data_IF_562976296072
#
_entry.id   IF_562976296072
#
_cell.length_a   1.000
_cell.length_b   1.000
_cell.length_c   1.000
_cell.angle_alpha   90.00
_cell.angle_beta   90.00
_cell.angle_gamma   90.00
#
_symmetry.space_group_name_H-M   'P 1'
#
loop_
_entity.id
_entity.type
_entity.pdbx_description
1 polymer ?
#
# COMPACT_ATOMS: atom_id res chain seq x y z
N UNK A 1 -12.20 -12.10 8.60
CA UNK A 1 -11.15 -11.03 8.78
C UNK A 1 -9.45 -11.53 9.49
N UNK A 2 -9.20 -11.05 9.30
CA UNK A 2 -7.41 -11.10 9.15
C UNK A 2 -7.51 -11.24 10.63
N UNK A 3 -7.62 -10.66 11.55
CA UNK A 3 -6.59 -10.45 13.08
C UNK A 3 -7.74 -11.52 13.82
N UNK A 4 -8.89 -11.77 13.06
CA UNK A 4 -10.11 -12.28 14.51
C UNK A 4 -10.36 -13.63 13.89
N UNK A 5 -9.73 -14.45 12.89
CA UNK A 5 -9.77 -15.85 12.35
C UNK A 5 -8.52 -16.48 12.43
N UNK A 6 -8.82 -17.76 12.67
CA UNK A 6 -7.86 -19.07 13.27
C UNK A 6 -6.66 -19.30 11.44
N UNK A 7 -5.66 -19.62 11.62
CA UNK A 7 -5.06 -19.66 13.28
C UNK A 7 -4.55 -18.16 13.80
N UNK A 8 -4.60 -17.00 13.31
CA UNK A 8 -4.13 -15.86 13.68
C UNK A 8 -4.27 -15.38 15.22
N UNK A 9 -6.00 -15.74 14.96
CA UNK A 9 -6.38 -15.19 16.57
C UNK A 9 -5.89 -15.67 17.65
N UNK A 10 -5.61 -17.04 17.63
CA UNK A 10 -5.06 -18.39 18.74
C UNK A 10 -3.54 -17.64 18.56
N UNK A 11 -2.66 -17.35 17.74
CA UNK A 11 -1.24 -16.75 17.70
C UNK A 11 -1.65 -15.76 18.42
N UNK A 12 -2.16 -14.92 17.83
CA UNK A 12 -1.98 -13.15 18.43
C UNK A 12 -2.40 -13.83 20.16
N UNK A 13 -3.27 -14.28 20.66
CA UNK A 13 -3.49 -14.55 22.40
C UNK A 13 -2.41 -15.30 22.85
N UNK A 14 -1.76 -15.87 22.33
CA UNK A 14 -0.65 -16.77 23.06
C UNK A 14 0.58 -16.53 22.68
N UNK A 15 0.69 -15.73 21.89
CA UNK A 15 2.51 -15.79 21.63
C UNK A 15 2.49 -14.14 21.59
N UNK A 16 2.08 -13.29 21.56
CA UNK A 16 1.93 -12.11 21.06
C UNK A 16 1.35 -10.92 22.24
N UNK A 17 2.09 -9.60 22.36
CA UNK A 17 1.43 -8.72 23.35
C UNK A 17 0.59 -7.47 22.53
N UNK A 18 -0.32 -7.78 21.90
CA UNK A 18 -0.84 -6.72 20.53
C UNK A 18 -1.36 -5.33 20.93
N UNK A 19 -0.88 -4.38 20.70
CA UNK A 19 -1.57 -2.99 20.67
C UNK A 19 -2.22 -2.68 19.70
N UNK A 20 -2.60 -1.35 19.64
CA UNK A 20 -3.27 -0.29 18.66
C UNK A 20 -2.84 1.12 18.42
N UNK A 21 -2.29 1.35 17.35
CA UNK A 21 -2.20 3.14 17.79
C UNK A 21 -3.12 3.59 16.01
N UNK A 22 -3.66 4.92 16.17
CA UNK A 22 -4.57 5.77 15.52
C UNK A 22 -3.16 6.16 14.07
N UNK A 23 -3.29 5.97 13.29
CA UNK A 23 -2.45 6.54 12.28
C UNK A 23 -3.25 7.77 11.71
N UNK A 24 -4.54 8.03 11.90
CA UNK A 24 -5.43 9.46 10.98
C UNK A 24 -4.26 10.81 11.21
N UNK A 25 -4.30 11.06 10.39
CA UNK A 25 -3.31 12.40 10.17
C UNK A 25 -1.47 12.23 9.85
N UNK A 26 -1.45 10.54 9.74
CA UNK A 26 0.06 10.34 9.27
C UNK A 26 0.44 10.52 8.18
N UNK A 27 1.67 10.68 7.48
CA UNK A 27 1.77 11.01 5.84
C UNK A 27 1.43 9.82 5.18
N UNK A 28 1.55 8.62 5.90
CA UNK A 28 1.09 6.74 5.22
C UNK A 28 -0.30 6.75 5.71
N UNK A 29 -1.14 7.55 6.05
CA UNK A 29 -2.37 6.98 6.27
C UNK A 29 -3.14 7.50 4.72
N UNK A 30 -3.91 6.46 4.34
CA UNK A 30 -4.60 6.55 2.90
C UNK A 30 -5.55 7.22 3.51
N UNK A 31 -6.81 7.54 2.42
CA UNK A 31 -8.07 7.83 2.24
C UNK A 31 -8.88 6.58 1.86
N UNK A 32 -10.34 6.17 2.57
CA UNK A 32 -11.21 5.46 2.57
C UNK A 32 -12.84 5.71 2.67
N UNK A 33 -13.62 5.13 1.59
CA UNK A 33 -14.77 5.21 2.11
C UNK A 33 -15.25 4.67 3.48
N UNK A 34 -16.11 5.41 4.08
CA UNK A 34 -16.45 4.66 5.95
C UNK A 34 -17.04 3.31 5.59
N UNK A 35 -16.52 2.33 6.26
CA UNK A 35 -17.29 1.10 7.00
C UNK A 35 -18.15 1.32 7.58
N UNK A 36 -19.12 0.09 7.85
CA UNK A 36 -19.78 0.25 8.83
C UNK A 36 -19.30 -1.18 9.31
N UNK A 37 -19.64 -1.22 10.94
CA UNK A 37 -19.22 -2.26 12.06
C UNK A 37 -19.50 -3.55 11.63
N UNK A 38 -20.65 -3.59 10.77
CA UNK A 38 -21.55 -4.97 10.09
C UNK A 38 -21.42 -5.01 9.19
N UNK A 39 -20.87 -4.35 8.75
CA UNK A 39 -20.48 -4.29 6.89
C UNK A 39 -19.45 -6.05 6.60
N UNK A 40 -19.82 -6.77 6.11
CA UNK A 40 -19.09 -7.74 5.41
C UNK A 40 -17.75 -7.25 4.41
N UNK A 41 -16.73 -7.98 4.90
CA UNK A 41 -14.76 -7.47 4.51
C UNK A 41 -15.38 -8.17 2.85
N UNK A 42 -15.45 -7.49 2.09
CA UNK A 42 -15.10 -7.90 0.55
C UNK A 42 -13.71 -8.94 0.05
N UNK A 43 -13.92 -9.97 -0.47
CA UNK A 43 -13.15 -10.66 -0.59
C UNK A 43 -11.79 -9.76 -1.39
N UNK A 44 -10.78 -9.95 -1.11
CA UNK A 44 -9.73 -9.24 -1.00
C UNK A 44 -8.46 -9.48 -1.50
N UNK A 45 -7.27 -8.86 -1.35
CA UNK A 45 -5.59 -9.73 -1.91
C UNK A 45 -4.76 -8.84 -0.74
N UNK A 46 -3.89 -9.95 0.00
CA UNK A 46 -2.92 -9.53 0.66
C UNK A 46 -2.08 -8.12 0.28
N UNK A 47 -2.41 -7.25 1.09
CA UNK A 47 -1.72 -5.85 0.51
C UNK A 47 -2.47 -4.59 0.27
N UNK A 48 -4.03 -5.49 0.44
CA UNK A 48 -5.24 -4.47 -0.18
C UNK A 48 -5.09 -3.45 0.77
N UNK A 49 -5.03 -1.70 0.33
CA UNK A 49 -5.56 -0.71 0.96
C UNK A 49 -3.91 -0.54 1.71
N UNK A 50 -2.61 -0.30 0.91
CA UNK A 50 -1.79 -0.33 1.56
C UNK A 50 -1.46 0.51 3.07
N UNK A 51 -2.04 2.11 2.60
CA UNK A 51 -1.77 2.84 3.48
C UNK A 51 -3.16 2.95 5.02
N UNK A 52 -3.72 1.99 4.68
CA UNK A 52 -4.86 1.84 5.60
C UNK A 52 -4.72 0.78 7.11
N UNK A 53 -4.42 -0.39 6.65
CA UNK A 53 -3.99 -1.00 7.36
C UNK A 53 -2.19 -1.49 7.45
N UNK A 54 -2.07 -1.34 8.46
CA UNK A 54 -0.13 -1.53 8.67
C UNK A 54 -0.03 -2.60 10.25
N UNK A 55 0.56 -3.54 9.87
CA UNK A 55 0.94 -4.22 10.92
C UNK A 55 2.13 -4.26 11.07
N UNK A 56 2.98 -4.19 12.39
CA UNK A 56 3.68 -4.43 12.91
C UNK A 56 4.14 -5.57 13.66
N UNK A 57 4.91 -6.01 13.79
CA UNK A 57 5.61 -7.01 15.03
C UNK A 57 6.87 -6.60 15.15
N UNK A 58 7.06 -6.06 16.11
CA UNK A 58 8.43 -5.50 16.86
C UNK A 58 8.91 -6.66 17.89
N UNK A 59 10.42 -6.12 18.29
CA UNK A 59 10.56 -6.88 19.50
C UNK A 59 10.74 -5.56 20.67
N UNK A 60 10.96 -6.37 21.75
CA UNK A 60 10.12 -5.83 23.23
C UNK A 60 11.10 -4.10 22.83
N UNK A 61 12.21 -4.00 22.13
CA UNK A 61 13.39 -2.78 21.77
C UNK A 61 12.65 -1.66 20.79
N UNK A 62 11.75 -2.25 20.34
CA UNK A 62 11.15 -1.79 18.90
C UNK A 62 11.65 -1.84 17.38
N UNK A 63 12.90 -3.00 17.37
CA UNK A 63 13.06 -3.32 16.58
C UNK A 63 12.12 -4.04 15.62
N UNK A 64 12.03 -3.96 13.95
CA UNK A 64 10.91 -4.39 13.46
C UNK A 64 11.34 -5.83 13.02
N UNK A 65 10.61 -6.81 13.31
CA UNK A 65 10.40 -8.08 12.47
C UNK A 65 9.90 -8.31 11.33
N UNK A 66 9.00 -7.76 11.20
CA UNK A 66 7.76 -7.52 9.99
C UNK A 66 7.06 -6.41 9.80
N UNK A 67 6.76 -5.94 8.77
CA UNK A 67 5.57 -5.10 8.87
C UNK A 67 4.86 -5.62 7.49
N UNK A 68 3.58 -5.51 7.55
CA UNK A 68 3.10 -5.84 6.59
C UNK A 68 2.00 -4.86 6.33
N UNK A 69 1.73 -4.15 5.39
CA UNK A 69 0.30 -2.98 4.57
C UNK A 69 -0.81 -3.94 4.24
N UNK A 70 -1.92 -2.89 4.34
CA UNK A 70 -2.96 -3.68 3.71
C UNK A 70 -3.53 -4.92 4.39
N UNK A 71 -4.57 -5.17 4.09
CA UNK A 71 -5.75 -6.36 4.37
C UNK A 71 -4.04 -7.87 3.83
N UNK A 72 -4.60 -8.86 4.92
CA UNK A 72 -3.64 -10.27 4.98
C UNK A 72 -4.83 -11.55 5.24
N UNK A 73 -4.64 -12.42 4.05
CA UNK A 73 -5.58 -13.25 4.29
C UNK A 73 -4.91 -14.48 6.00
N UNK A 74 -5.86 -14.51 6.67
CA UNK A 74 -5.50 -15.18 8.24
C UNK A 74 -4.69 -16.06 7.82
N UNK A 75 -4.67 -17.23 7.25
CA UNK A 75 -3.70 -18.57 6.65
C UNK A 75 -2.19 -17.63 6.20
N UNK A 76 -2.09 -16.93 5.63
CA UNK A 76 -0.89 -16.09 4.93
C UNK A 76 -0.59 -15.42 6.71
N UNK A 77 -1.23 -14.55 6.75
CA UNK A 77 -0.33 -13.79 8.02
C UNK A 77 -0.17 -14.81 9.03
N UNK A 78 -0.77 -15.78 9.14
CA UNK A 78 0.08 -16.87 10.53
C UNK A 78 1.92 -17.33 9.88
N UNK A 79 1.43 -17.35 8.58
CA UNK A 79 3.18 -17.68 8.05
C UNK A 79 3.96 -16.35 8.51
N UNK A 80 3.35 -15.12 8.19
CA UNK A 80 4.28 -13.69 8.30
C UNK A 80 4.38 -13.67 10.11
N UNK A 81 3.36 -14.32 10.89
CA UNK A 81 3.69 -14.29 12.71
C UNK A 81 4.71 -15.08 12.58
N UNK A 82 4.39 -16.22 12.30
CA UNK A 82 5.48 -17.58 12.28
C UNK A 82 7.04 -16.99 12.10
N UNK A 83 7.34 -16.31 10.66
CA UNK A 83 8.77 -15.50 9.68
C UNK A 83 9.37 -14.89 11.47
N UNK A 84 8.18 -13.69 11.92
CA UNK A 84 8.74 -12.70 12.86
C UNK A 84 9.17 -13.31 13.98
N UNK A 85 8.26 -14.16 14.51
CA UNK A 85 9.57 -15.44 15.98
C UNK A 85 10.34 -15.75 15.29
N UNK A 86 10.59 -16.33 14.38
CA UNK A 86 12.10 -16.90 14.08
C UNK A 86 12.74 -15.64 13.85
N UNK A 87 12.55 -14.58 13.05
CA UNK A 87 13.53 -13.25 13.10
C UNK A 87 13.51 -12.86 14.69
N UNK A 88 12.66 -13.12 15.94
CA UNK A 88 12.69 -12.93 17.07
C UNK A 88 14.04 -13.66 18.02
N UNK A 89 14.11 -14.79 17.04
CA UNK A 89 14.96 -15.63 17.64
C UNK A 89 16.38 -15.24 17.46
N UNK A 90 16.28 -14.87 16.16
CA UNK A 90 17.85 -14.32 15.74
C UNK A 90 17.86 -13.20 15.96
N UNK A 91 17.27 -12.08 16.19
CA UNK A 91 17.86 -11.12 17.07
C UNK A 91 18.28 -11.11 18.79
N UNK A 92 17.75 -12.05 18.99
CA UNK A 92 17.99 -12.22 20.44
C UNK A 92 19.46 -13.72 20.70
N UNK A 93 19.57 -13.89 19.63
CA UNK A 93 20.95 -15.03 19.88
C UNK A 93 22.26 -14.07 20.30
N UNK A 94 22.38 -14.62 21.45
CA UNK A 94 23.62 -13.66 21.99
C UNK A 94 25.04 -13.99 21.06
N UNK A 95 25.46 -15.20 20.82
CA UNK A 95 26.06 -16.26 19.87
C UNK A 95 26.33 -15.15 18.41
N UNK A 96 25.89 -14.63 18.01
CA UNK A 96 25.57 -13.81 16.60
C UNK A 96 26.30 -12.51 17.30
N UNK A 97 27.03 -12.06 15.74
CA UNK A 97 27.63 -10.62 15.84
C UNK A 97 26.25 -9.90 15.16
N UNK A 98 25.98 -8.50 15.65
CA UNK A 98 24.93 -7.86 14.58
C UNK A 98 25.24 -7.83 12.98
N UNK A 99 26.32 -8.55 12.46
CA UNK A 99 26.24 -8.49 11.39
C UNK A 99 25.85 -9.55 10.51
N UNK A 100 26.29 -10.61 11.32
CA UNK A 100 25.22 -12.02 10.97
C UNK A 100 23.91 -12.15 11.09
N UNK A 101 23.90 -11.17 12.35
CA UNK A 101 22.19 -10.83 12.54
C UNK A 101 21.31 -10.55 11.25
N UNK A 102 22.14 -9.34 11.01
CA UNK A 102 21.38 -8.53 9.44
C UNK A 102 21.86 -9.45 8.31
N UNK A 103 22.40 -10.38 8.04
CA UNK A 103 22.41 -11.11 7.03
C UNK A 103 21.57 -11.75 6.87
N UNK A 104 21.47 -12.88 8.76
CA UNK A 104 20.19 -13.68 8.08
C UNK A 104 18.79 -13.22 8.51
N UNK A 105 18.98 -12.08 8.79
CA UNK A 105 17.18 -11.57 8.15
C UNK A 105 16.99 -11.27 7.42
N UNK A 106 17.98 -10.92 6.59
CA UNK A 106 17.73 -10.74 5.05
C UNK A 106 17.50 -12.17 3.71
N UNK A 107 18.55 -13.05 4.45
CA UNK A 107 18.12 -14.46 4.20
C UNK A 107 16.83 -15.13 4.52
N UNK A 108 16.43 -15.03 5.62
CA UNK A 108 15.33 -15.26 6.42
C UNK A 108 13.89 -14.89 4.97
N UNK A 109 14.02 -13.35 5.59
CA UNK A 109 12.78 -12.74 4.66
C UNK A 109 12.89 -13.62 2.96
N UNK A 110 14.10 -13.45 1.96
CA UNK A 110 14.17 -13.84 0.92
C UNK A 110 14.15 -15.02 0.88
N UNK A 111 14.42 -16.05 1.75
CA UNK A 111 13.63 -17.34 1.55
C UNK A 111 12.29 -17.91 1.97
N UNK A 112 11.75 -17.18 3.11
CA UNK A 112 10.24 -17.31 3.30
C UNK A 112 9.35 -16.72 1.78
N UNK A 113 9.91 -15.84 0.92
CA UNK A 113 9.14 -15.66 -0.45
C UNK A 113 9.18 -17.22 -1.09
N UNK A 114 10.15 -17.50 -1.10
CA UNK A 114 10.26 -19.27 -1.95
C UNK A 114 9.22 -20.13 -1.24
N UNK A 115 8.76 -20.11 0.47
CA UNK A 115 8.19 -20.57 0.43
C UNK A 115 6.84 -20.61 0.25
N UNK A 116 6.20 -19.98 0.00
CA UNK A 116 4.69 -18.75 0.16
C UNK A 116 4.19 -20.49 -1.05
N UNK A 117 3.18 -20.90 -0.92
CA UNK A 117 2.33 -21.45 -1.68
C UNK A 117 1.99 -20.86 -2.71
N UNK A 118 0.75 -21.37 -3.48
CA UNK A 118 0.44 -20.96 -4.74
C UNK A 118 -1.16 -20.13 -4.22
N UNK A 119 -1.08 -20.72 -3.44
CA UNK A 119 -2.57 -19.90 -2.53
C UNK A 119 -2.49 -18.32 -2.89
N UNK A 120 -1.19 -18.30 -1.17
CA UNK A 120 -0.73 -17.04 -0.96
C UNK A 120 -0.47 -16.04 -2.10
N UNK A 121 0.44 -16.63 -3.23
CA UNK A 121 1.03 -16.04 -4.51
C UNK A 121 -0.32 -15.12 -5.18
N UNK A 122 -1.62 -16.34 -5.34
CA UNK A 122 -2.31 -15.86 -6.00
C UNK A 122 -3.23 -14.69 -5.40
N UNK A 123 -3.27 -14.87 -3.44
CA UNK A 123 -3.75 -13.71 -3.01
C UNK A 123 -3.18 -12.52 -2.90
N UNK A 124 -1.98 -12.07 -3.79
CA UNK A 124 -0.83 -11.68 -3.40
C UNK A 124 -0.42 -10.38 -4.24
N UNK A 125 -1.38 -10.49 -5.57
CA UNK A 125 -1.27 -9.77 -6.43
C UNK A 125 -1.95 -8.60 -5.91
N UNK A 126 -1.33 -7.40 -7.01
CA UNK A 126 -2.01 -6.16 -6.82
C UNK A 126 -2.99 -5.89 -7.85
N UNK A 127 -3.92 -5.14 -6.58
CA UNK A 127 -5.54 -5.22 -6.83
C UNK A 127 -5.34 -3.89 -8.13
N UNK A 128 -6.23 -4.57 -9.49
CA UNK A 128 -6.82 -4.37 -10.75
C UNK A 128 -6.05 -2.51 -10.59
N UNK A 129 -7.17 -1.71 -10.07
CA UNK A 129 -7.07 -0.24 -9.88
C UNK A 129 -5.46 -0.01 -9.20
N UNK A 130 -4.61 -0.67 -8.50
CA UNK A 130 -3.32 -0.43 -7.96
C UNK A 130 -2.61 -0.30 -8.62
N UNK A 131 -2.67 -2.00 -9.66
CA UNK A 131 -1.44 -1.99 -11.22
C UNK A 131 -2.08 -0.68 -12.22
N UNK A 132 -2.65 -0.59 -12.38
CA UNK A 132 -3.22 0.52 -13.35
C UNK A 132 -2.59 1.78 -12.54
N UNK A 133 -2.60 2.21 -11.49
CA UNK A 133 -2.14 3.14 -11.19
C UNK A 133 -0.48 3.26 -10.99
N UNK A 134 0.14 2.26 -10.86
CA UNK A 134 1.66 1.85 -10.62
C UNK A 134 1.79 1.84 -12.36
N UNK A 135 1.35 1.37 -13.20
CA UNK A 135 1.92 1.69 -14.90
C UNK A 135 1.50 2.57 -15.24
N UNK A 136 0.61 3.45 -14.70
CA UNK A 136 1.00 5.24 -15.13
C UNK A 136 1.55 6.25 -14.62
N UNK A 137 2.03 5.91 -13.12
CA UNK A 137 2.12 6.47 -12.48
C UNK A 137 4.02 6.72 -11.94
N UNK A 138 3.70 5.75 -12.24
CA UNK A 138 5.38 4.94 -11.45
C UNK A 138 5.70 3.67 -12.51
N UNK A 139 5.89 3.52 -13.68
CA UNK A 139 6.29 2.48 -14.46
C UNK A 139 8.04 1.78 -14.18
N UNK A 140 8.93 2.56 -12.72
CA UNK A 140 9.57 2.12 -13.00
C UNK A 140 9.59 1.56 -11.38
N UNK A 141 8.20 1.47 -10.56
CA UNK A 141 8.46 0.55 -9.72
C UNK A 141 8.84 -0.76 -9.53
N UNK A 142 9.53 -0.79 -8.16
CA UNK A 142 9.78 -2.11 -7.25
C UNK A 142 8.94 -3.20 -7.56
N UNK A 143 7.53 -3.42 -7.94
CA UNK A 143 6.71 -3.94 -8.40
C UNK A 143 7.16 -4.26 -9.78
N UNK A 144 8.22 -3.94 -10.44
CA UNK A 144 8.27 -4.82 -12.17
C UNK A 144 9.42 -5.40 -11.52
N UNK A 145 9.72 -6.30 -12.53
CA UNK A 145 10.74 -7.02 -12.39
C UNK A 145 12.24 -6.48 -13.53
N UNK A 146 11.67 -5.44 -14.05
CA UNK A 146 12.52 -4.84 -15.07
C UNK A 146 11.80 -3.35 -14.95
N UNK A 147 12.68 -2.41 -15.31
CA UNK A 147 12.69 -0.84 -15.87
C UNK A 147 11.73 -1.22 -17.26
N UNK A 148 11.80 -2.40 -17.61
CA UNK A 148 11.22 -2.43 -19.32
C UNK A 148 10.13 -3.23 -19.49
N UNK A 149 10.08 -4.07 -18.36
CA UNK A 149 8.60 -4.75 -17.91
C UNK A 149 7.10 -4.26 -18.79
N UNK A 150 7.11 -2.36 -18.57
CA UNK A 150 6.22 -1.75 -19.16
C UNK A 150 6.47 -1.09 -20.16
N UNK A 151 5.24 -1.31 -20.80
CA UNK A 151 4.94 -0.72 -22.48
C UNK A 151 5.23 1.10 -22.58
N UNK A 152 5.92 1.80 -22.89
CA UNK A 152 5.82 2.84 -22.93
C UNK A 152 4.69 3.69 -23.59
N UNK A 153 4.35 2.76 -24.47
CA UNK A 153 3.12 3.31 -25.37
C UNK A 153 1.86 3.07 -24.82
N UNK A 154 1.68 1.61 -24.56
CA UNK A 154 0.41 1.17 -24.81
C UNK A 154 0.38 1.19 -22.68
N UNK A 155 1.31 1.39 -21.85
CA UNK A 155 0.94 1.15 -20.34
C UNK A 155 0.56 -0.01 -19.76
N UNK A 156 1.06 -0.97 -20.53
CA UNK A 156 0.31 -2.16 -20.54
C UNK A 156 1.78 -3.67 -19.84
N UNK A 157 1.60 -4.47 -19.25
CA UNK A 157 2.81 -5.54 -18.74
C UNK A 157 2.00 -6.66 -18.72
N UNK A 158 2.67 -7.89 -19.10
CA UNK A 158 2.32 -9.04 -19.09
C UNK A 158 2.34 -9.30 -17.40
N UNK A 159 1.34 -9.73 -17.15
CA UNK A 159 1.23 -10.49 -15.30
C UNK A 159 2.64 -10.82 -14.53
N UNK A 160 3.41 -11.69 -15.66
CA UNK A 160 4.49 -12.51 -15.47
C UNK A 160 5.87 -11.72 -14.96
N UNK A 161 5.96 -10.41 -15.47
CA UNK A 161 6.49 -9.07 -15.12
C UNK A 161 6.29 -8.46 -13.91
N UNK A 162 5.09 -8.62 -13.12
CA UNK A 162 4.58 -7.87 -11.90
C UNK A 162 4.87 -8.75 -11.00
N UNK A 163 5.90 -8.57 -9.94
CA UNK A 163 5.63 -8.90 -8.04
C UNK A 163 4.30 -8.95 -7.79
N UNK A 164 4.49 -9.61 -6.93
CA UNK A 164 3.21 -10.06 -5.88
C UNK A 164 3.88 -9.02 -4.71
N UNK A 165 2.85 -8.88 -3.88
CA UNK A 165 3.07 -7.66 -3.33
C UNK A 165 3.83 -8.30 -1.64
N UNK A 166 3.62 -9.46 -1.73
CA UNK A 166 4.51 -10.07 -0.53
C UNK A 166 5.51 -10.51 -0.87
N UNK A 167 6.44 -10.42 -1.97
CA UNK A 167 7.69 -10.31 -2.89
C UNK A 167 8.51 -8.82 -2.63
N UNK A 168 7.53 -7.66 -2.88
CA UNK A 168 7.66 -6.60 -2.54
C UNK A 168 8.22 -5.87 -0.58
N UNK A 169 7.48 -6.70 -0.50
CA UNK A 169 7.07 -6.62 0.97
C UNK A 169 8.60 -7.09 1.33
N UNK A 170 8.46 -7.99 1.33
CA UNK A 170 10.08 -8.97 2.08
C UNK A 170 11.38 -8.59 1.43
N UNK A 171 11.41 -8.50 0.11
CA UNK A 171 12.66 -7.42 -0.66
C UNK A 171 12.68 -6.25 0.22
N UNK A 172 11.84 -5.25 0.45
CA UNK A 172 12.08 -4.04 0.88
C UNK A 172 12.47 -4.02 2.46
N UNK A 173 12.00 -5.18 3.64
CA UNK A 173 12.89 -5.63 4.56
C UNK A 173 13.90 -6.28 4.59
N UNK A 174 14.13 -6.81 3.42
CA UNK A 174 15.28 -7.79 3.50
C UNK A 174 16.85 -6.23 3.51
N UNK A 175 16.21 -5.43 2.74
CA UNK A 175 17.53 -3.94 2.68
C UNK A 175 17.36 -3.41 4.01
N UNK A 176 16.16 -3.70 4.92
CA UNK A 176 16.55 -2.57 5.97
C UNK A 176 16.12 -4.15 7.18
N UNK A 177 17.65 -4.55 7.26
CA UNK A 177 17.52 -5.83 8.22
C UNK A 177 17.48 -4.92 10.01
N UNK A 178 16.86 -4.93 11.02
CA UNK A 178 16.78 -4.98 12.42
C UNK A 178 15.77 -3.46 11.89
N UNK A 179 16.02 -3.09 11.48
CA UNK A 179 15.85 -1.46 11.34
C UNK A 179 14.61 -1.31 12.77
N UNK A 180 15.14 -0.19 13.72
CA UNK A 180 14.61 0.38 14.63
C UNK A 180 12.99 1.49 14.23
N UNK A 181 11.67 0.90 14.77
CA UNK A 181 10.62 1.49 14.81
C UNK A 181 10.31 2.99 14.01
N UNK A 182 11.20 3.91 15.22
CA UNK A 182 11.19 4.98 15.23
C UNK A 182 12.37 5.53 14.03
N UNK A 183 12.94 5.03 13.34
CA UNK A 183 13.61 5.39 11.74
C UNK A 183 13.08 4.81 10.68
N UNK A 184 12.51 3.91 11.07
CA UNK A 184 11.86 3.22 9.68
C UNK A 184 10.77 4.29 9.18
N UNK A 185 10.65 4.24 7.55
CA UNK A 185 10.38 5.28 6.73
C UNK A 185 8.92 4.67 6.62
N UNK A 186 7.86 4.29 7.33
CA UNK A 186 6.81 3.67 6.89
C UNK A 186 6.01 3.80 5.29
N UNK A 187 6.01 5.82 5.03
CA UNK A 187 5.65 6.41 4.05
C UNK A 187 6.19 5.59 2.84
N UNK A 188 7.32 5.78 3.08
CA UNK A 188 8.00 4.91 1.53
C UNK A 188 8.29 3.52 1.42
N UNK A 189 7.99 2.54 2.85
CA UNK A 189 8.03 1.67 2.67
C UNK A 189 6.38 0.75 2.48
N UNK A 190 5.12 1.47 2.94
CA UNK A 190 4.07 1.10 2.29
C UNK A 190 3.56 2.00 0.92
N UNK A 191 4.64 2.53 0.59
CA UNK A 191 3.90 3.48 -0.88
C UNK A 191 3.70 2.49 -1.89
N UNK A 192 2.87 1.97 -2.47
CA UNK A 192 1.67 1.67 -3.80
C UNK A 192 0.75 1.71 -3.87
N UNK A 193 0.23 1.76 -5.44
CA UNK A 193 -1.13 1.62 -5.51
C UNK A 193 -1.72 3.15 -5.18
N UNK A 194 -2.84 3.01 -5.16
CA UNK A 194 -3.60 4.56 -5.30
C UNK A 194 -3.64 5.07 -4.10
N UNK A 195 -3.45 6.21 -3.61
CA UNK A 195 -3.49 6.77 -2.35
C UNK A 195 -4.89 7.29 -1.86
N UNK A 196 -6.02 7.04 -2.72
CA UNK A 196 -7.44 7.11 -2.23
C UNK A 196 -7.89 5.75 -2.73
N UNK A 197 -8.36 5.12 -1.67
CA UNK A 197 -9.79 3.91 -1.59
C UNK A 197 -11.09 4.07 -1.28
N UNK A 198 -11.91 4.53 -2.33
CA UNK A 198 -13.08 4.53 -2.15
C UNK A 198 -13.92 3.34 -3.62
N UNK A 199 -14.23 2.19 -2.81
CA UNK A 199 -15.51 1.10 -3.82
C UNK A 199 -16.80 1.47 -3.89
N UNK A 200 -17.14 2.23 -2.99
CA UNK A 200 -18.76 2.60 -3.17
C UNK A 200 -19.47 1.33 -2.68
N UNK A 201 -19.28 0.58 -1.64
CA UNK A 201 -19.68 -0.12 -2.02
C UNK A 201 -21.28 -0.22 -0.97
N UNK A 202 -20.87 0.57 -0.01
CA UNK A 202 -22.25 1.19 0.62
C UNK A 202 -23.13 1.64 -0.58
N UNK A 203 -22.67 1.95 -1.55
CA UNK A 203 -23.89 1.98 -3.03
C UNK A 203 -24.04 1.30 -3.95
N UNK A 204 -23.46 0.17 -3.90
CA UNK A 204 -23.92 -1.04 -4.41
C UNK A 204 -25.64 -1.15 -4.15
N UNK A 205 -26.07 -1.98 -5.05
CA UNK A 205 -27.18 -3.19 -4.95
C UNK A 205 -27.06 -4.02 -5.56
N UNK A 206 -28.03 -4.99 -5.25
CA UNK A 206 -27.91 -6.22 -5.13
C UNK A 206 -27.28 -7.00 -6.18
N UNK A 207 -26.82 -6.04 -7.49
CA UNK A 207 -26.01 -6.67 -8.52
C UNK A 207 -24.96 -6.38 -8.63
N UNK A 208 -24.15 -5.98 -7.26
CA UNK A 208 -23.03 -5.35 -7.28
C UNK A 208 -22.40 -3.88 -8.14
N UNK A 209 -23.65 -3.53 -8.91
CA UNK A 209 -23.87 -2.02 -9.76
C UNK A 209 -23.78 -0.85 -8.59
N UNK A 210 -23.01 0.55 -8.96
CA UNK A 210 -23.49 1.42 -8.03
C UNK A 210 -25.11 2.08 -8.44
N UNK A 211 -25.90 1.84 -7.78
CA UNK A 211 -27.32 2.19 -7.30
C UNK A 211 -27.84 3.50 -7.70
N UNK A 212 -28.68 3.18 -8.75
CA UNK A 212 -28.94 5.02 -9.40
C UNK A 212 -29.32 5.83 -8.50
N UNK A 213 -28.80 7.03 -9.08
CA UNK A 213 -29.33 8.25 -8.32
C UNK A 213 -28.66 8.41 -6.62
N UNK A 214 -27.12 7.73 -6.68
CA UNK A 214 -26.20 7.55 -5.63
C UNK A 214 -25.61 8.75 -5.76
N UNK A 215 -25.77 9.78 -4.68
CA UNK A 215 -24.06 10.58 -4.44
C UNK A 215 -23.13 10.11 -4.09
N UNK A 216 -22.58 9.99 -4.87
CA UNK A 216 -21.04 9.42 -4.69
C UNK A 216 -20.57 10.93 -4.42
N UNK A 217 -20.23 11.75 -4.68
CA UNK A 217 -19.64 12.92 -3.94
C UNK A 217 -19.50 13.28 -3.11
N UNK A 218 -20.77 13.30 -2.00
CA UNK A 218 -20.90 13.51 -0.90
C UNK A 218 -20.90 12.62 0.13
N UNK A 219 -20.13 11.77 -0.25
CA UNK A 219 -19.79 10.10 0.89
C UNK A 219 -18.47 10.78 1.60
N UNK A 220 -18.86 10.52 3.00
CA UNK A 220 -18.12 10.59 4.27
C UNK A 220 -17.04 10.16 3.84
N UNK A 221 -15.67 10.45 3.57
CA UNK A 221 -14.14 9.77 3.74
C UNK A 221 -13.66 9.64 4.99
N UNK A 222 -13.15 8.62 5.63
CA UNK A 222 -12.17 8.43 6.62
C UNK A 222 -10.43 8.65 6.18
N UNK A 223 -9.34 8.90 6.89
CA UNK A 223 -8.41 8.77 6.71
C UNK A 223 -8.13 10.01 6.51
N UNK A 224 -6.88 10.32 6.04
CA UNK A 224 -6.38 11.96 5.79
C UNK A 224 -7.49 12.32 4.44
N UNK A 225 -7.98 13.10 4.56
CA UNK A 225 -8.64 13.54 3.83
C UNK A 225 -7.70 14.26 2.32
N UNK A 226 -8.52 13.89 1.38
CA UNK A 226 -7.06 14.83 0.01
C UNK A 226 -6.94 15.79 -0.08
N UNK A 227 -7.39 16.83 1.06
CA UNK A 227 -6.13 18.07 1.37
C UNK A 227 -4.86 18.13 2.39
N UNK A 228 -5.24 16.53 3.08
CA UNK A 228 -3.88 16.62 4.26
C UNK A 228 -2.91 16.04 3.12
N UNK A 229 -3.05 15.15 2.06
CA UNK A 229 -2.19 15.11 1.23
C UNK A 229 -2.21 16.04 -0.42
N UNK A 230 -0.93 16.78 -0.57
CA UNK A 230 -0.98 18.09 -2.38
C UNK A 230 -0.44 16.69 -2.59
N UNK A 231 -1.33 15.24 -3.44
CA UNK A 231 -0.82 14.35 -4.49
C UNK A 231 -1.57 15.79 -5.89
N UNK A 232 -0.39 16.27 -5.94
CA UNK A 232 -0.33 17.11 -7.29
C UNK A 232 -1.73 17.56 -7.83
N UNK A 233 -2.36 18.80 -7.14
CA UNK A 233 -3.45 19.45 -7.36
C UNK A 233 -2.48 20.77 -8.63
N UNK A 234 -1.53 20.06 -9.35
CA UNK A 234 -1.12 20.46 -10.27
C UNK A 234 -1.71 20.64 -11.99
N UNK A 235 -2.74 19.63 -12.00
CA UNK A 235 -3.48 19.10 -13.02
C UNK A 235 -4.29 20.06 -13.67
N UNK A 236 -5.26 20.64 -12.66
CA UNK A 236 -6.35 21.44 -12.62
C UNK A 236 -5.71 23.48 -12.33
N UNK A 237 -4.64 23.57 -11.88
CA UNK A 237 -4.12 24.81 -11.78
C UNK A 237 -2.92 25.57 -13.19
N UNK A 238 -2.68 24.29 -13.66
CA UNK A 238 -1.78 24.75 -15.09
C UNK A 238 -3.37 25.30 -16.36
N UNK A 239 -4.06 24.19 -16.29
CA UNK A 239 -4.96 24.73 -17.35
C UNK A 239 -5.69 26.08 -17.42
N UNK A 240 -5.88 26.93 -16.01
CA UNK A 240 -6.32 28.41 -15.69
C UNK A 240 -5.61 29.17 -15.66
N UNK A 241 -3.74 28.53 -15.18
CA UNK A 241 -3.16 30.14 -15.84
C UNK A 241 -2.19 30.03 -17.31
N UNK A 242 -2.37 28.65 -18.06
CA UNK A 242 -2.17 28.74 -18.86
C UNK A 242 -3.22 29.35 -20.48
N UNK A 243 -4.81 29.16 -19.85
CA UNK A 243 -5.76 29.48 -20.56
C UNK A 243 -5.70 31.52 -19.96
N UNK A 244 -5.46 32.01 -18.89
CA UNK A 244 -5.17 33.56 -18.46
C UNK A 244 -4.15 34.29 -19.35
N UNK A 245 -2.96 33.31 -19.48
CA UNK A 245 -2.13 33.96 -20.37
C UNK A 245 -2.55 33.80 -21.92
N UNK A 246 -3.05 32.94 -22.45
CA UNK A 246 -3.27 33.39 -24.00
C UNK A 246 -4.22 33.75 -24.19
N UNK A 247 -5.25 34.17 -22.86
CA UNK A 247 -6.63 35.16 -23.35
C UNK A 247 -5.67 36.52 -23.21
N UNK A 248 -5.12 36.65 -22.05
CA UNK A 248 -4.21 38.32 -22.31
C UNK A 248 -3.43 38.24 -23.08
N UNK A 249 -2.96 37.48 -24.01
CA UNK A 249 -2.01 37.52 -24.66
C UNK A 249 -2.46 38.05 -25.83
N UNK A 250 -3.59 37.03 -26.75
CA UNK A 250 -4.94 37.40 -27.60
C UNK A 250 -5.39 38.73 -27.41
N UNK A 251 -5.82 39.33 -26.37
CA UNK A 251 -6.42 40.93 -25.70
C UNK A 251 -5.13 41.95 -26.24
N UNK A 252 -3.86 41.34 -25.90
CA UNK A 252 -2.81 42.26 -26.32
C UNK A 252 -2.29 42.99 -27.39
N UNK A 253 -2.58 41.59 -28.56
CA UNK A 253 -2.03 41.79 -30.08
C UNK A 253 -3.16 42.04 -31.29
N UNK A 254 -4.25 41.84 -30.20
CA UNK A 254 -5.60 42.29 -31.06
C UNK A 254 -6.01 43.25 -31.14
N UNK A 255 -5.86 43.99 -29.89
CA UNK A 255 -5.95 45.63 -29.97
C UNK A 255 -5.04 46.34 -30.75
N UNK A 256 -3.70 45.80 -30.84
CA UNK A 256 -3.15 46.89 -31.83
C UNK A 256 -3.24 46.65 -33.42
N UNK A 257 -3.78 45.49 -33.87
CA UNK A 257 -4.12 45.11 -35.37
C UNK A 257 -5.27 46.21 -36.08
N UNK A 258 -5.93 46.80 -34.74
CA UNK A 258 -7.66 47.54 -35.42
C UNK A 258 -6.86 49.31 -35.56
N UNK A 259 -5.82 49.80 -34.58
CA UNK A 259 -5.79 50.98 -35.09
C UNK A 259 -4.50 51.67 -35.66
N UNK A 260 -3.98 51.20 -37.02
CA UNK A 260 -3.69 51.31 -38.25
C UNK A 260 -4.35 51.58 -39.25
#
# INVERSE_FOLDING_TARGET
MSLSSEPVFSMLKNDFVVGYTNIENKKYAGASGKHKPDENAVDTTNGAGPHNLQIFVLAPDGTIMTCLPGYWKAEDLAKELTLAKQLGKVWQDSNLSLEEKKMQFSQLQLDHIASHDQGMKNRSHLQGFDLQYELKNRPNSDFFYSARAVDPSTLKTPPKNVKTVDIVMHQRLAAHPFEPYERFDVATYADYGKPIYDKHEQFLDASGKIAEGSDLGSAPMIGNTPKAHPIKTQAKRTGSRVARSTVNHALRYGIRAILR
#
